data_IF_291326456392
#
_entry.id   IF_291326456392
#
_cell.length_a   1.000
_cell.length_b   1.000
_cell.length_c   1.000
_cell.angle_alpha   90.00
_cell.angle_beta   90.00
_cell.angle_gamma   90.00
#
_symmetry.space_group_name_H-M   'P 1'
#
loop_
_entity.id
_entity.type
_entity.pdbx_description
1 polymer ?
#
# COMPACT_ATOMS: atom_id res chain seq x y z
N UNK A 1 10.26 -0.30 14.60
CA UNK A 1 9.27 -0.23 13.15
C UNK A 1 9.65 -2.47 13.21
N UNK A 2 8.02 -2.69 12.55
CA UNK A 2 7.79 -4.12 12.35
C UNK A 2 8.21 -4.39 10.64
N UNK A 3 8.76 -5.51 10.10
CA UNK A 3 8.65 -6.13 8.84
C UNK A 3 7.80 -7.37 8.88
N UNK A 4 7.38 -8.01 8.28
CA UNK A 4 6.72 -9.49 8.23
C UNK A 4 6.46 -9.94 7.12
N UNK A 5 6.83 -11.12 6.30
CA UNK A 5 6.70 -11.84 5.45
C UNK A 5 4.97 -12.32 5.10
N UNK A 6 4.17 -11.56 4.56
CA UNK A 6 3.01 -12.38 4.19
C UNK A 6 2.65 -13.29 3.25
N UNK A 7 1.24 -13.69 2.84
CA UNK A 7 1.56 -14.66 1.92
C UNK A 7 1.58 -14.20 0.46
N UNK A 8 2.11 -15.21 -0.14
CA UNK A 8 2.58 -14.63 -1.55
C UNK A 8 4.13 -14.65 -1.71
N UNK A 9 4.63 -14.21 -0.75
CA UNK A 9 6.26 -13.85 -0.37
C UNK A 9 7.25 -15.29 -0.48
N UNK A 10 8.02 -15.02 -1.67
CA UNK A 10 9.08 -15.57 -1.45
C UNK A 10 10.11 -16.25 -0.95
N UNK A 11 10.33 -17.21 -1.68
CA UNK A 11 11.44 -18.43 -0.82
C UNK A 11 10.47 -19.18 0.74
N UNK A 12 9.86 -19.13 1.13
CA UNK A 12 9.04 -19.92 2.44
C UNK A 12 8.78 -21.05 1.74
N UNK A 13 7.68 -21.05 0.67
CA UNK A 13 7.76 -22.16 -0.13
C UNK A 13 6.41 -22.34 -0.93
N UNK A 14 6.58 -22.81 -1.96
CA UNK A 14 5.53 -23.17 -3.45
C UNK A 14 3.85 -23.00 -2.71
N UNK A 15 3.97 -23.66 -1.49
CA UNK A 15 2.44 -23.28 -1.78
C UNK A 15 2.21 -21.85 -0.60
N UNK A 16 2.46 -21.48 0.12
CA UNK A 16 3.02 -20.01 0.32
C UNK A 16 3.18 -18.93 -0.43
N UNK A 17 3.62 -19.18 -1.35
CA UNK A 17 3.84 -18.11 -2.63
C UNK A 17 2.05 -17.79 -3.29
N UNK A 18 1.64 -19.29 -3.43
CA UNK A 18 0.29 -19.74 -4.61
C UNK A 18 -1.03 -19.15 -3.52
N UNK A 19 -0.48 -19.29 -2.20
CA UNK A 19 -1.79 -17.89 -1.26
C UNK A 19 -2.37 -16.75 -1.89
N UNK A 20 -1.73 -16.43 -2.33
CA UNK A 20 -2.40 -14.82 -2.87
C UNK A 20 -2.46 -15.49 -4.89
N UNK A 21 -2.38 -16.66 -5.16
CA UNK A 21 -2.90 -17.12 -7.00
C UNK A 21 -4.65 -16.19 -6.80
N UNK A 22 -5.04 -15.12 -7.75
CA UNK A 22 -5.57 -14.99 -8.11
C UNK A 22 -6.52 -14.02 -7.35
N UNK A 23 -5.90 -13.14 -6.23
CA UNK A 23 -6.66 -12.04 -5.57
C UNK A 23 -4.98 -12.01 -4.60
N UNK A 24 -4.70 -10.75 -4.50
CA UNK A 24 -3.52 -10.36 -4.13
C UNK A 24 -3.56 -9.65 -2.56
N UNK A 25 -4.56 -9.02 -2.31
CA UNK A 25 -5.37 -7.92 -1.37
C UNK A 25 -5.34 -8.35 -0.36
N UNK A 26 -6.26 -9.65 -0.13
CA UNK A 26 -7.11 -9.94 0.85
C UNK A 26 -6.11 -10.81 2.13
N UNK A 27 -5.75 -11.45 1.06
CA UNK A 27 -4.52 -12.84 2.55
C UNK A 27 -3.58 -11.35 2.84
N UNK A 28 -2.95 -10.91 1.81
CA UNK A 28 -1.93 -9.71 2.39
C UNK A 28 -1.71 -8.78 3.70
N UNK A 29 -3.00 -8.25 3.63
CA UNK A 29 -3.61 -7.91 4.54
C UNK A 29 -4.17 -8.14 5.78
N UNK A 30 -4.82 -9.59 5.39
CA UNK A 30 -5.13 -10.18 6.89
C UNK A 30 -3.89 -10.58 7.87
N UNK A 31 -2.79 -11.03 6.56
CA UNK A 31 -1.49 -11.58 7.62
C UNK A 31 -0.65 -10.63 8.37
N UNK A 32 -0.88 -9.46 7.66
CA UNK A 32 -0.49 -7.60 8.32
C UNK A 32 -0.99 -7.84 9.64
N UNK A 33 -2.35 -8.12 9.53
CA UNK A 33 -3.33 -7.32 10.93
C UNK A 33 -2.77 -8.49 11.76
N UNK A 34 -3.00 -10.17 11.61
CA UNK A 34 -2.92 -11.33 12.36
C UNK A 34 -1.62 -10.65 13.01
N UNK A 35 -0.07 -10.47 11.83
CA UNK A 35 0.90 -10.61 12.55
C UNK A 35 0.95 -9.80 13.57
N UNK A 36 0.66 -8.44 13.43
CA UNK A 36 0.13 -7.05 14.46
C UNK A 36 0.19 -7.32 15.58
N UNK A 37 -1.79 -8.16 15.38
CA UNK A 37 -1.97 -9.12 17.29
C UNK A 37 -1.15 -9.77 17.57
N UNK A 38 -0.61 -10.71 16.81
CA UNK A 38 0.21 -12.03 17.71
C UNK A 38 1.30 -11.23 18.28
N UNK A 39 1.91 -10.35 17.44
CA UNK A 39 3.48 -9.85 18.45
C UNK A 39 2.78 -8.47 19.46
N UNK A 40 1.53 -7.94 19.19
CA UNK A 40 1.01 -7.40 20.44
C UNK A 40 0.78 -7.91 21.89
N UNK A 41 0.69 -9.33 21.55
CA UNK A 41 0.42 -10.02 22.42
C UNK A 41 1.71 -10.63 23.29
N UNK A 42 2.62 -10.37 22.20
CA UNK A 42 4.15 -11.00 23.24
C UNK A 42 5.34 -9.72 23.61
N UNK A 43 4.76 -8.79 22.75
CA UNK A 43 5.79 -7.49 23.01
C UNK A 43 4.88 -6.19 23.24
N UNK A 44 4.86 -5.94 24.91
CA UNK A 44 4.04 -5.05 25.11
C UNK A 44 3.99 -4.00 24.97
N UNK A 45 4.98 -3.70 25.00
CA UNK A 45 6.11 -2.05 24.81
C UNK A 45 5.49 -1.68 23.21
N UNK A 46 4.97 -2.78 22.08
CA UNK A 46 4.24 -2.51 20.88
C UNK A 46 2.93 -1.15 21.24
N UNK A 47 2.32 -0.78 21.03
CA UNK A 47 1.08 0.33 20.83
C UNK A 47 0.10 0.34 19.82
N UNK A 48 -0.47 -0.56 20.01
CA UNK A 48 -1.37 -1.30 18.68
C UNK A 48 -2.45 -0.06 18.47
N UNK A 49 -2.72 0.76 19.12
CA UNK A 49 -3.77 2.11 18.77
C UNK A 49 -3.54 3.40 18.47
N UNK A 50 -1.75 3.15 18.10
CA UNK A 50 -1.44 3.95 16.99
C UNK A 50 -0.41 3.16 15.89
N UNK A 51 -0.92 2.53 15.00
CA UNK A 51 -0.37 1.87 13.98
C UNK A 51 0.07 2.37 12.80
N UNK A 52 1.24 2.94 12.20
CA UNK A 52 0.95 3.64 11.16
C UNK A 52 1.80 2.48 10.61
N UNK A 53 1.46 3.04 8.90
CA UNK A 53 2.07 1.73 7.53
C UNK A 53 2.89 2.44 7.17
N UNK A 54 4.14 2.09 6.19
CA UNK A 54 4.88 2.73 5.25
C UNK A 54 5.02 1.44 4.20
N UNK A 55 5.23 1.66 2.77
CA UNK A 55 5.32 0.66 1.77
C UNK A 55 5.90 1.42 0.48
N UNK A 56 6.48 0.92 -0.84
CA UNK A 56 7.03 1.46 -1.75
C UNK A 56 6.24 0.67 -2.71
N UNK A 57 5.96 0.90 -3.85
CA UNK A 57 5.44 -0.12 -4.87
C UNK A 57 4.22 -1.16 -4.45
N UNK A 58 4.65 -2.44 -4.43
CA UNK A 58 3.30 -2.81 -4.11
C UNK A 58 3.55 -3.02 -2.23
N UNK A 59 4.44 -2.74 -1.72
CA UNK A 59 4.13 -2.38 0.10
C UNK A 59 3.75 -0.66 -0.21
N UNK A 60 3.51 0.12 -1.18
CA UNK A 60 2.35 1.45 -1.01
C UNK A 60 1.01 1.16 -1.69
N UNK A 61 0.61 -0.07 -2.26
CA UNK A 61 -0.21 -0.32 -2.56
C UNK A 61 -0.74 -1.19 -0.78
N UNK A 62 -0.73 -2.16 -0.23
CA UNK A 62 -0.87 -2.30 0.86
C UNK A 62 -0.52 -1.51 1.98
N UNK A 63 0.19 -0.14 2.04
CA UNK A 63 -0.11 0.93 2.91
C UNK A 63 -1.23 1.44 2.79
N UNK A 64 -1.98 2.24 1.11
CA UNK A 64 -3.39 2.46 0.93
C UNK A 64 -4.03 1.76 1.47
N UNK A 65 -3.99 0.14 1.15
CA UNK A 65 -5.14 -0.82 1.09
C UNK A 65 -5.40 -0.92 2.79
N UNK A 66 -4.18 -0.61 3.04
CA UNK A 66 -4.67 -1.26 5.10
C UNK A 66 -5.27 0.24 6.15
N UNK A 67 -5.11 1.49 5.34
CA UNK A 67 -6.47 2.30 5.84
C UNK A 67 -7.30 2.51 5.56
N UNK A 68 -7.68 2.12 3.89
CA UNK A 68 -8.55 1.80 3.35
C UNK A 68 -9.63 0.87 3.80
N UNK A 69 -8.91 -0.34 4.32
CA UNK A 69 -10.01 -1.70 4.46
C UNK A 69 -9.67 -2.12 5.82
N UNK A 70 -8.93 -1.71 6.84
CA UNK A 70 -8.59 -1.85 7.58
C UNK A 70 -8.17 -0.88 8.67
N UNK A 71 -8.89 0.27 8.72
CA UNK A 71 -8.68 1.35 9.49
C UNK A 71 -9.06 0.65 11.36
N UNK A 72 -9.57 -0.27 11.85
CA UNK A 72 -9.33 -0.51 12.75
C UNK A 72 -8.28 -1.39 13.08
N UNK A 73 -6.66 -1.48 12.20
CA UNK A 73 -5.52 -1.98 12.82
C UNK A 73 -4.82 -0.82 12.36
N UNK A 74 -4.62 -0.45 11.32
CA UNK A 74 -3.93 0.95 10.76
C UNK A 74 -4.39 2.35 10.83
N UNK A 75 -4.14 2.71 12.03
CA UNK A 75 -4.31 4.25 11.89
C UNK A 75 -3.67 5.58 11.23
N UNK A 76 -2.27 5.35 9.83
CA UNK A 76 -1.57 6.03 9.43
C UNK A 76 -1.44 5.51 8.06
N UNK A 77 -1.27 6.07 7.13
CA UNK A 77 -0.26 4.98 6.08
C UNK A 77 0.38 6.07 5.40
N UNK A 78 1.60 6.04 5.18
CA UNK A 78 2.59 6.40 3.63
C UNK A 78 2.54 5.25 2.60
N UNK A 79 2.31 5.89 1.29
CA UNK A 79 1.81 5.12 0.43
C UNK A 79 3.08 5.20 -0.76
N UNK A 80 3.96 5.00 -0.71
CA UNK A 80 4.90 5.44 -1.99
C UNK A 80 4.45 4.71 -3.57
N UNK A 81 4.35 5.19 -4.72
CA UNK A 81 4.05 4.50 -5.99
C UNK A 81 3.13 3.46 -6.02
N UNK A 82 2.49 3.44 -5.31
CA UNK A 82 1.22 2.57 -5.50
C UNK A 82 0.57 1.99 -6.48
N UNK A 83 0.97 0.92 -7.18
CA UNK A 83 -0.48 0.41 -8.29
C UNK A 83 -1.88 0.68 -7.37
N UNK A 84 -2.68 1.60 -8.22
CA UNK A 84 -4.01 1.30 -7.21
C UNK A 84 -4.53 0.86 -8.15
N UNK A 85 -4.66 0.58 -9.36
CA UNK A 85 -5.75 -0.84 -10.31
C UNK A 85 -4.43 -1.34 -11.03
N UNK A 86 -4.62 -2.73 -10.90
CA UNK A 86 -3.58 -3.68 -12.07
C UNK A 86 -4.36 -3.79 -13.36
N UNK A 87 -5.29 -3.26 -13.64
CA UNK A 87 -5.92 -3.11 -15.30
C UNK A 87 -4.76 -2.23 -16.17
N UNK A 88 -4.45 -1.22 -15.05
CA UNK A 88 -3.21 -0.54 -15.74
C UNK A 88 -1.47 -0.74 -15.08
N UNK A 89 -1.51 -1.69 -14.97
CA UNK A 89 -0.06 -2.29 -14.52
C UNK A 89 0.26 -3.06 -15.63
N UNK A 90 1.73 -3.60 -15.25
CA UNK A 90 2.38 -4.63 -16.68
C UNK A 90 1.79 -5.87 -16.30
N UNK A 91 1.98 -6.43 -17.62
CA UNK A 91 1.02 -7.52 -17.80
C UNK A 91 1.75 -8.96 -17.05
N UNK A 92 3.09 -8.72 -17.23
CA UNK A 92 4.16 -10.14 -17.07
C UNK A 92 4.15 -10.17 -15.34
N UNK A 93 4.30 -8.90 -14.54
CA UNK A 93 3.71 -8.68 -13.24
C UNK A 93 2.50 -9.45 -13.50
N UNK A 94 1.23 -8.71 -13.75
CA UNK A 94 0.11 -8.88 -13.09
C UNK A 94 -0.82 -9.95 -13.49
N UNK A 95 -0.44 -10.62 -14.55
CA UNK A 95 -0.86 -11.85 -14.71
C UNK A 95 -0.37 -13.00 -14.79
N UNK A 96 0.79 -12.94 -13.79
CA UNK A 96 1.09 -13.92 -13.46
C UNK A 96 0.72 -14.42 -12.08
N UNK A 97 -0.05 -13.62 -11.40
CA UNK A 97 -0.36 -13.92 -9.69
C UNK A 97 -2.29 -13.94 -10.62
N UNK A 98 -2.70 -13.07 -11.04
CA UNK A 98 -4.37 -12.28 -10.90
C UNK A 98 -4.58 -13.47 -12.23
N UNK A 99 -4.15 -13.49 -13.25
CA UNK A 99 -4.25 -14.32 -14.57
C UNK A 99 -4.89 -13.51 -15.44
N UNK A 100 -5.82 -13.34 -16.31
CA UNK A 100 -6.14 -12.77 -17.80
C UNK A 100 -7.13 -11.78 -16.86
N UNK A 101 -7.39 -10.67 -17.24
CA UNK A 101 -8.63 -9.65 -16.76
C UNK A 101 -9.80 -10.54 -17.58
N UNK A 102 -10.26 -11.11 -18.33
CA UNK A 102 -11.15 -11.62 -18.64
C UNK A 102 -11.90 -12.90 -18.07
N UNK A 103 -10.95 -13.51 -17.32
CA UNK A 103 -10.85 -14.81 -16.78
C UNK A 103 -10.94 -14.83 -14.94
N UNK A 104 -10.27 -13.19 -14.69
CA UNK A 104 -10.60 -13.20 -13.15
C UNK A 104 -10.99 -11.73 -13.01
N UNK A 105 -12.28 -11.42 -13.41
CA UNK A 105 -13.10 -9.45 -13.93
C UNK A 105 -13.05 -9.45 -12.33
N UNK A 106 -13.79 -10.24 -11.22
CA UNK A 106 -13.87 -10.05 -9.61
C UNK A 106 -12.36 -10.15 -9.17
N UNK A 107 -11.20 -10.51 -9.39
CA UNK A 107 -10.15 -10.18 -8.83
C UNK A 107 -9.34 -8.88 -9.16
N UNK A 108 -9.61 -8.96 -10.57
CA UNK A 108 -9.07 -7.70 -10.58
C UNK A 108 -9.57 -6.45 -10.14
N UNK A 109 -11.38 -5.96 -9.79
CA UNK A 109 -12.10 -5.51 -9.26
C UNK A 109 -11.86 -5.62 -7.72
N UNK A 110 -11.75 -6.58 -7.09
CA UNK A 110 -11.34 -6.75 -5.80
C UNK A 110 -9.90 -6.12 -5.49
N UNK A 111 -9.38 -6.21 -6.03
CA UNK A 111 -7.90 -5.53 -5.96
C UNK A 111 -7.27 -3.96 -6.78
N UNK A 112 -8.76 -3.34 -6.93
CA UNK A 112 -8.57 -2.30 -7.28
C UNK A 112 -8.65 -0.93 -5.98
N UNK A 113 -7.92 -0.13 -5.36
CA UNK A 113 -7.77 0.73 -4.33
C UNK A 113 -8.87 2.20 -4.77
N UNK A 114 -8.92 2.43 -6.21
CA UNK A 114 -10.20 3.57 -6.40
C UNK A 114 -10.68 3.39 -5.95
N UNK A 115 -11.80 1.95 -6.22
CA UNK A 115 -13.45 1.53 -5.98
C UNK A 115 -13.16 1.90 -4.30
N UNK A 116 -12.28 1.89 -3.50
CA UNK A 116 -12.56 1.68 -1.80
C UNK A 116 -12.57 3.33 -1.74
N UNK A 117 -12.03 4.44 -2.44
CA UNK A 117 -11.40 5.75 -2.11
C UNK A 117 -12.77 6.61 -1.32
N UNK A 118 -13.97 5.97 -1.11
CA UNK A 118 -15.23 6.41 -0.04
C UNK A 118 -14.77 5.94 1.19
N UNK A 119 -14.10 5.06 1.57
CA UNK A 119 -13.82 4.31 2.88
C UNK A 119 -12.84 4.94 3.75
N UNK A 120 -11.80 5.92 3.04
CA UNK A 120 -10.85 6.50 3.84
C UNK A 120 -11.03 7.31 4.57
N UNK A 121 -10.84 6.68 6.15
CA UNK A 121 -11.11 7.60 7.40
C UNK A 121 -9.89 7.61 8.15
N UNK A 122 -8.59 7.77 7.71
CA UNK A 122 -7.09 7.66 8.24
C UNK A 122 -6.62 8.46 7.47
N UNK A 123 -5.29 9.35 8.09
CA UNK A 123 -4.57 9.83 7.09
C UNK A 123 -3.54 9.03 6.30
N UNK A 124 -3.35 9.47 5.03
CA UNK A 124 -2.93 8.87 3.82
C UNK A 124 -2.39 9.92 3.14
N UNK A 125 -1.06 9.60 3.43
CA UNK A 125 0.11 10.53 2.10
C UNK A 125 1.20 9.69 1.70
N UNK A 126 0.13 10.04 -0.01
CA UNK A 126 0.56 9.51 -1.10
C UNK A 126 1.61 9.93 -1.62
N UNK A 127 3.02 9.19 -2.02
CA UNK A 127 4.13 9.89 -2.78
C UNK A 127 4.26 9.03 -4.12
N UNK A 128 4.96 9.66 -4.92
CA UNK A 128 5.04 9.71 -6.41
C UNK A 128 6.31 10.03 -7.33
N UNK A 129 7.24 9.72 -7.82
CA UNK A 129 8.31 9.95 -8.27
C UNK A 129 7.39 10.59 -9.73
N UNK A 130 7.31 11.70 -10.58
CA UNK A 130 6.79 11.94 -11.99
C UNK A 130 7.49 11.60 -12.89
N UNK A 131 8.51 10.85 -12.92
CA UNK A 131 9.45 9.82 -13.74
C UNK A 131 9.47 8.80 -13.83
N UNK A 132 8.24 8.36 -13.03
CA UNK A 132 8.74 7.12 -12.98
C UNK A 132 7.75 6.42 -14.05
N UNK A 133 8.49 5.31 -14.53
CA UNK A 133 8.34 4.71 -15.55
C UNK A 133 8.14 3.12 -15.42
N UNK A 134 7.74 2.77 -14.35
CA UNK A 134 7.10 1.78 -13.73
C UNK A 134 6.07 1.40 -13.60
N UNK A 135 5.61 1.97 -11.90
CA UNK A 135 4.36 2.08 -11.47
C UNK A 135 4.07 4.17 -12.14
N UNK A 136 3.49 3.93 -13.53
CA UNK A 136 3.32 5.06 -13.57
C UNK A 136 2.28 6.23 -12.97
N UNK A 137 2.76 7.45 -12.69
CA UNK A 137 2.18 8.16 -11.50
C UNK A 137 0.65 8.53 -11.77
N UNK A 138 0.18 8.39 -13.09
CA UNK A 138 -1.67 8.27 -13.35
C UNK A 138 -2.13 6.65 -11.92
N UNK A 139 -1.44 6.38 -11.62
CA UNK A 139 -1.84 5.36 -10.25
C UNK A 139 -2.37 5.86 -9.16
N UNK A 140 -0.94 7.08 -8.32
CA UNK A 140 -1.31 8.03 -7.73
C UNK A 140 -2.45 8.96 -7.82
N UNK A 141 -2.41 9.29 -8.96
CA UNK A 141 -3.71 10.59 -9.60
C UNK A 141 -4.60 9.85 -9.68
N UNK A 142 -5.00 9.12 -10.33
CA UNK A 142 -6.56 8.42 -10.19
C UNK A 142 -7.13 8.07 -8.79
N UNK A 143 -6.16 7.71 -7.89
CA UNK A 143 -6.50 7.12 -6.36
C UNK A 143 -6.89 8.66 -5.85
N UNK A 144 -6.04 9.75 -6.03
CA UNK A 144 -6.15 10.88 -5.49
C UNK A 144 -7.19 11.77 -6.39
N UNK A 145 -7.77 11.25 -7.16
CA UNK A 145 -9.07 11.99 -7.51
C UNK A 145 -9.95 11.64 -7.45
N UNK A 146 -10.32 10.19 -7.00
CA UNK A 146 -11.07 9.09 -6.39
C UNK A 146 -11.88 9.87 -5.15
N UNK A 147 -10.57 9.81 -4.16
CA UNK A 147 -10.81 10.51 -2.81
C UNK A 147 -11.15 12.13 -2.88
N UNK A 148 -10.73 12.77 -3.30
CA UNK A 148 -11.02 14.56 -3.44
C UNK A 148 -12.65 14.16 -4.08
N UNK A 149 -13.22 12.99 -4.61
CA UNK A 149 -14.59 13.44 -5.51
C UNK A 149 -15.64 12.58 -4.32
N UNK A 150 -14.84 12.03 -3.38
CA UNK A 150 -15.69 11.08 -2.00
C UNK A 150 -15.37 11.94 -1.49
N UNK A 151 -14.70 13.44 -0.90
CA UNK A 151 -14.74 14.47 -0.02
C UNK A 151 -13.73 13.95 0.99
N UNK A 152 -12.44 12.88 0.45
CA UNK A 152 -11.73 12.35 1.36
C UNK A 152 -10.54 13.16 2.06
N UNK A 153 -10.33 13.71 2.70
CA UNK A 153 -8.91 14.35 2.77
C UNK A 153 -7.39 13.48 3.05
N UNK A 154 -6.49 14.01 1.82
CA UNK A 154 -5.47 13.04 1.87
C UNK A 154 -4.32 14.27 1.48
N UNK A 155 -2.85 13.66 1.85
CA UNK A 155 -1.73 14.39 1.27
C UNK A 155 -1.04 14.11 0.25
N UNK A 156 -0.96 14.66 -0.68
CA UNK A 156 -0.12 14.17 -2.09
C UNK A 156 1.52 14.67 -2.09
N UNK A 157 2.42 14.20 -2.05
CA UNK A 157 3.59 14.45 -2.18
C UNK A 157 4.64 13.94 -3.49
N UNK A 158 4.17 14.81 -4.68
CA UNK A 158 5.12 14.00 -5.79
C UNK A 158 6.47 14.98 -6.20
N UNK A 159 7.30 14.05 -6.70
CA UNK A 159 8.59 14.15 -6.88
C UNK A 159 9.22 14.14 -7.94
N UNK A 160 9.27 15.82 -8.68
CA UNK A 160 9.89 15.61 -9.76
C UNK A 160 10.85 14.93 -10.31
N UNK A 161 11.42 14.77 -11.17
CA UNK A 161 12.13 13.67 -12.05
C UNK A 161 12.74 12.85 -11.39
N UNK A 162 11.97 12.09 -10.84
CA UNK A 162 12.43 10.95 -9.64
C UNK A 162 11.14 9.89 -10.33
N UNK A 163 12.19 8.58 -10.64
CA UNK A 163 11.94 7.51 -11.31
C UNK A 163 11.57 6.48 -10.04
N UNK A 164 10.75 5.21 -10.50
CA UNK A 164 10.54 4.60 -9.37
C UNK A 164 11.60 4.18 -8.16
N UNK A 165 12.71 4.33 -8.37
CA UNK A 165 13.90 4.18 -7.94
C UNK A 165 14.58 5.59 -7.44
N UNK A 166 14.02 5.62 -6.16
CA UNK A 166 14.53 7.22 -4.97
C UNK A 166 16.36 7.23 -5.37
N UNK A 167 16.87 7.76 -5.64
CA UNK A 167 18.68 8.18 -5.05
C UNK A 167 18.88 8.40 -3.76
N UNK A 168 19.55 7.73 -3.23
CA UNK A 168 20.04 7.55 -2.11
C UNK A 168 19.57 8.66 -1.48
N UNK A 169 20.14 10.00 -2.12
CA UNK A 169 19.66 11.21 -0.92
C UNK A 169 18.51 11.92 -1.32
N UNK A 170 17.68 11.58 -1.88
CA UNK A 170 16.36 11.88 -2.10
C UNK A 170 15.83 10.61 -0.96
N UNK A 171 15.65 9.71 -0.72
CA UNK A 171 15.59 8.53 -0.01
C UNK A 171 15.52 8.99 1.49
N UNK A 172 16.77 9.35 1.85
CA UNK A 172 16.86 9.67 3.11
C UNK A 172 15.85 11.24 3.55
N UNK A 173 16.10 11.74 2.49
CA UNK A 173 14.86 13.42 3.12
C UNK A 173 13.05 12.25 2.99
N UNK A 174 13.15 11.62 1.74
CA UNK A 174 11.69 11.52 1.69
C UNK A 174 11.65 10.53 2.85
N UNK A 175 12.37 9.73 3.34
CA UNK A 175 12.54 8.86 4.69
C UNK A 175 11.69 10.40 5.90
N UNK A 176 12.76 11.18 6.22
CA UNK A 176 12.12 12.04 7.15
C UNK A 176 11.00 12.23 6.74
N UNK A 177 10.58 12.90 5.81
CA UNK A 177 8.97 13.14 5.60
C UNK A 177 8.24 12.12 5.55
N UNK A 178 8.24 11.20 5.42
CA UNK A 178 7.48 10.09 5.69
C UNK A 178 7.37 10.41 7.43
N UNK A 179 8.27 10.35 7.79
CA UNK A 179 8.41 9.91 9.59
C UNK A 179 7.42 11.27 10.37
N UNK A 180 7.65 12.29 9.98
CA UNK A 180 7.04 13.41 10.10
C UNK A 180 5.55 13.77 10.10
N UNK A 181 4.76 12.80 9.08
CA UNK A 181 3.78 13.11 8.71
C UNK A 181 3.20 11.57 9.72
N UNK A 182 3.92 10.58 9.89
CA UNK A 182 3.36 9.44 10.75
C UNK A 182 3.27 10.09 12.26
N UNK A 183 4.41 10.73 12.50
CA UNK A 183 4.35 11.49 13.97
C UNK A 183 3.14 12.09 14.09
N UNK A 184 2.81 13.18 13.28
CA UNK A 184 1.98 14.37 13.18
C UNK A 184 0.31 13.13 13.32
N UNK A 185 0.26 12.47 12.57
CA UNK A 185 -0.59 11.57 12.01
C UNK A 185 -1.35 10.70 13.43
N UNK A 186 -0.29 10.09 13.79
CA UNK A 186 -0.28 9.26 15.14
C UNK A 186 -0.16 10.58 16.48
N UNK A 187 -0.27 11.39 16.70
CA UNK A 187 0.09 11.85 17.63
C UNK A 187 1.92 11.41 18.57
N UNK A 188 2.67 11.52 18.24
CA UNK A 188 3.37 11.27 18.79
C UNK A 188 4.64 11.97 18.86
#
# INVERSE_FOLDING_TARGET
MVTVDNGGTPFVSPAFVRTIFRRFSQVALDDQADALRALGATHPDLDLDRVGVRGWSYGGYLGALAVLRRPDVFHAACAGAPPTDFRLYDTAYTERYLGLPQENPDGYAADCLVDDAASLDRPLLLVHGLADDNVHPSHTLLLSQALTAAGRPHSLLALPGITHMTPGGVNEQLTQAELAFLRTALKL
#
